data_IF_999610081849
#
_entry.id   IF_999610081849
#
_cell.length_a   1.000
_cell.length_b   1.000
_cell.length_c   1.000
_cell.angle_alpha   90.00
_cell.angle_beta   90.00
_cell.angle_gamma   90.00
#
_symmetry.space_group_name_H-M   'P 1'
#
loop_
_entity.id
_entity.type
_entity.pdbx_description
1 polymer ?
#
# COMPACT_ATOMS: atom_id res chain seq x y z
N UNK A 1 -1.85 -11.39 9.27
CA UNK A 1 -0.22 -11.28 9.16
C UNK A 1 0.01 -12.01 7.68
N UNK A 2 -0.17 -13.36 7.61
CA UNK A 2 0.17 -13.97 6.68
C UNK A 2 -0.12 -13.42 4.97
N UNK A 3 -1.35 -13.14 4.63
CA UNK A 3 -1.39 -12.65 3.23
C UNK A 3 -0.76 -11.62 3.08
N UNK A 4 -0.81 -11.05 4.24
CA UNK A 4 0.58 -9.26 4.18
C UNK A 4 1.49 -9.55 3.62
N UNK A 5 2.33 -10.50 4.64
CA UNK A 5 3.92 -10.60 3.87
C UNK A 5 3.83 -10.93 2.82
N UNK A 6 3.03 -12.24 2.41
CA UNK A 6 3.08 -12.61 0.88
C UNK A 6 2.84 -11.68 -0.25
N UNK A 7 2.15 -10.53 -0.13
CA UNK A 7 1.18 -9.68 -0.81
C UNK A 7 2.66 -8.23 -0.87
N UNK A 8 3.41 -8.26 0.05
CA UNK A 8 4.84 -7.50 0.48
C UNK A 8 5.56 -7.93 -0.32
N UNK A 9 6.33 -9.55 -0.35
CA UNK A 9 7.24 -10.35 -1.04
C UNK A 9 6.94 -10.11 -2.42
N UNK A 10 5.13 -10.41 -2.82
CA UNK A 10 5.08 -10.20 -4.53
C UNK A 10 5.47 -9.06 -4.84
N UNK A 11 5.25 -7.63 -4.07
CA UNK A 11 5.67 -6.22 -4.37
C UNK A 11 7.10 -6.09 -4.34
N UNK A 12 7.94 -7.01 -3.63
CA UNK A 12 9.69 -6.65 -3.43
C UNK A 12 9.48 -7.29 -4.93
N UNK A 13 9.30 -8.57 -5.18
CA UNK A 13 9.35 -8.89 -6.73
C UNK A 13 9.47 -8.15 -8.10
N UNK A 14 7.89 -7.46 -7.93
CA UNK A 14 7.26 -7.07 -9.37
C UNK A 14 7.30 -5.64 -9.20
N UNK A 15 7.70 -4.70 -8.47
CA UNK A 15 7.93 -3.21 -8.40
C UNK A 15 9.04 -2.73 -7.63
N UNK A 16 9.90 -3.04 -8.01
CA UNK A 16 11.28 -2.55 -7.87
C UNK A 16 11.70 -1.74 -6.49
N UNK A 17 11.03 -0.29 -7.28
CA UNK A 17 11.34 0.85 -6.90
C UNK A 17 10.40 1.21 -5.69
N UNK A 18 9.11 0.44 -5.47
CA UNK A 18 8.45 0.43 -4.86
C UNK A 18 8.56 0.17 -3.13
N UNK A 19 8.86 1.94 -2.50
CA UNK A 19 9.62 1.68 -1.02
C UNK A 19 11.06 1.58 -0.94
N UNK A 20 11.56 2.09 -2.58
CA UNK A 20 13.32 1.97 -2.55
C UNK A 20 13.28 3.30 -1.39
N UNK A 21 15.09 3.67 -1.32
CA UNK A 21 15.44 4.81 -0.61
C UNK A 21 15.55 5.64 -1.95
N UNK A 22 13.92 6.41 -2.19
CA UNK A 22 13.98 7.67 -3.13
C UNK A 22 14.90 8.47 -2.77
N UNK A 23 15.04 8.88 -1.60
CA UNK A 23 16.33 10.37 -1.03
C UNK A 23 17.15 9.88 -1.77
N UNK A 24 17.89 8.66 -1.55
CA UNK A 24 19.63 8.21 -2.47
C UNK A 24 19.23 8.40 -3.86
N UNK A 25 18.17 7.71 -4.09
CA UNK A 25 17.61 8.16 -6.18
C UNK A 25 17.55 9.38 -6.35
N UNK A 26 17.10 10.56 -5.70
CA UNK A 26 16.83 11.84 -6.22
C UNK A 26 18.20 12.26 -5.55
N UNK A 27 18.77 12.17 -4.75
CA UNK A 27 20.57 12.45 -4.76
C UNK A 27 21.36 12.32 -5.98
N UNK A 28 21.55 11.07 -6.41
CA UNK A 28 22.24 10.26 -6.90
C UNK A 28 21.40 11.31 -9.03
N UNK A 29 20.15 11.46 -8.49
CA UNK A 29 19.78 12.31 -9.68
C UNK A 29 19.95 14.00 -10.04
N UNK A 30 21.29 14.45 -8.76
CA UNK A 30 21.40 15.54 -8.70
C UNK A 30 20.71 16.86 -8.30
N UNK A 31 19.60 16.16 -7.24
CA UNK A 31 18.79 16.56 -6.63
C UNK A 31 19.26 16.44 -5.22
N UNK A 32 18.99 17.84 -4.69
CA UNK A 32 18.88 18.25 -3.12
C UNK A 32 17.54 18.04 -2.54
N UNK A 33 17.59 17.16 -2.11
CA UNK A 33 16.28 16.71 -0.93
C UNK A 33 16.10 17.35 0.13
N UNK A 34 15.37 18.03 -0.09
CA UNK A 34 15.13 19.17 1.49
C UNK A 34 14.28 18.77 2.41
N UNK A 35 13.45 18.02 1.82
CA UNK A 35 12.43 17.19 3.12
C UNK A 35 12.00 15.84 2.85
N UNK A 36 12.19 14.59 3.50
CA UNK A 36 11.67 13.75 3.69
C UNK A 36 10.25 13.02 4.57
N UNK A 37 9.07 12.87 4.58
CA UNK A 37 7.88 12.47 5.66
C UNK A 37 7.38 11.29 5.01
N UNK A 38 7.48 10.35 5.96
CA UNK A 38 6.60 9.42 6.39
C UNK A 38 5.04 9.84 7.30
N UNK A 39 4.24 9.63 6.47
CA UNK A 39 2.74 10.44 7.54
C UNK A 39 1.63 9.29 7.37
N UNK A 40 1.92 8.62 8.59
CA UNK A 40 0.86 7.77 8.73
C UNK A 40 -0.89 7.90 8.46
N UNK A 41 -1.74 7.34 8.17
CA UNK A 41 -3.10 7.42 7.21
C UNK A 41 -3.84 6.98 8.14
N UNK A 42 -4.88 6.89 8.97
CA UNK A 42 -5.99 5.84 8.98
C UNK A 42 -7.60 6.82 9.06
N UNK A 43 -8.21 6.12 8.79
CA UNK A 43 -9.64 6.57 8.66
C UNK A 43 -10.39 5.29 9.02
N UNK A 44 -11.56 6.05 10.36
CA UNK A 44 -11.72 4.91 11.08
C UNK A 44 -13.89 5.71 10.76
N UNK A 45 -14.53 4.61 11.20
CA UNK A 45 -15.98 4.70 11.38
C UNK A 45 -16.20 6.15 11.92
N UNK A 46 -17.36 7.11 11.31
CA UNK A 46 -18.39 6.72 10.06
C UNK A 46 -17.40 6.56 8.98
N UNK A 47 -17.48 5.56 7.68
CA UNK A 47 -16.88 5.91 6.82
C UNK A 47 -17.66 5.99 5.96
N UNK A 48 -16.87 6.89 4.66
CA UNK A 48 -18.04 7.41 3.23
C UNK A 48 -18.56 6.08 3.00
N UNK A 49 -19.77 6.22 2.26
CA UNK A 49 -20.84 5.11 1.52
C UNK A 49 -19.93 4.08 0.47
N UNK A 50 -18.89 5.00 0.07
CA UNK A 50 -18.45 3.68 -0.86
C UNK A 50 -16.85 2.82 -0.30
N UNK A 51 -16.81 2.90 0.71
CA UNK A 51 -15.60 2.49 1.56
C UNK A 51 -15.96 0.91 1.88
N UNK A 52 -17.07 0.12 2.10
CA UNK A 52 -17.34 -0.91 2.01
C UNK A 52 -16.51 -1.51 0.37
N UNK A 53 -17.49 -0.77 -0.65
CA UNK A 53 -17.36 -1.09 -1.91
C UNK A 53 -15.66 -1.30 -2.38
N UNK A 54 -14.36 -0.33 -1.72
CA UNK A 54 -13.70 -0.03 -1.71
C UNK A 54 -12.71 -1.15 -1.13
N UNK A 55 -13.15 -1.48 0.06
CA UNK A 55 -12.65 -2.91 0.69
C UNK A 55 -13.02 -3.94 -0.19
N UNK A 56 -14.11 -4.18 -0.58
CA UNK A 56 -13.82 -5.18 -1.28
C UNK A 56 -13.09 -5.32 -2.72
N UNK A 57 -13.03 -4.32 -3.61
CA UNK A 57 -12.26 -3.99 -4.63
C UNK A 57 -10.79 -4.08 -4.33
N UNK A 58 -10.86 -3.88 -2.91
CA UNK A 58 -8.90 -4.25 -2.90
C UNK A 58 -8.49 -5.63 -2.05
N UNK A 59 -9.37 -6.78 -1.65
CA UNK A 59 -9.34 -7.73 -1.16
C UNK A 59 -9.76 -9.16 -2.40
N UNK A 60 -10.22 -8.48 -3.42
CA UNK A 60 -10.70 -9.31 -4.71
C UNK A 60 -9.37 -9.33 -5.72
N UNK A 61 -8.84 -7.57 -5.63
CA UNK A 61 -7.44 -8.11 -6.35
C UNK A 61 -6.32 -8.72 -5.40
N UNK A 62 -6.35 -8.65 -3.97
CA UNK A 62 -5.33 -9.24 -3.09
C UNK A 62 -5.63 -10.85 -3.37
N UNK A 63 -6.56 -11.57 -3.14
CA UNK A 63 -7.14 -12.82 -3.42
C UNK A 63 -6.95 -13.69 -4.51
N UNK A 64 -6.69 -12.28 -5.76
CA UNK A 64 -6.51 -13.11 -7.19
C UNK A 64 -5.09 -13.04 -7.43
N UNK A 65 -3.91 -12.09 -6.70
CA UNK A 65 -2.45 -11.76 -6.93
C UNK A 65 -1.87 -13.03 -5.86
N UNK A 66 -2.07 -13.70 -4.63
CA UNK A 66 -2.26 -14.47 -3.89
C UNK A 66 -2.13 -16.03 -4.51
N UNK A 67 -2.94 -16.04 -5.71
CA UNK A 67 -3.53 -17.43 -5.78
C UNK A 67 -2.43 -18.39 -6.43
N UNK A 68 -2.30 -19.40 -5.67
CA UNK A 68 -0.97 -20.25 -5.75
C UNK A 68 0.00 -19.79 -5.18
N UNK A 69 0.36 -18.75 -4.04
CA UNK A 69 1.30 -17.86 -3.45
C UNK A 69 1.22 -18.46 -1.83
N UNK A 70 -0.10 -18.54 -0.97
CA UNK A 70 -0.66 -18.86 -0.50
C UNK A 70 -1.15 -20.03 0.00
N UNK A 71 -1.32 -20.65 1.17
CA UNK A 71 -1.93 -21.75 1.62
C UNK A 71 -3.75 -21.55 1.56
N UNK A 72 -4.46 -22.65 0.99
CA UNK A 72 -5.69 -22.72 0.23
C UNK A 72 -6.33 -22.36 1.71
N UNK A 73 -6.21 -22.19 2.85
CA UNK A 73 -7.13 -21.47 3.99
C UNK A 73 -6.51 -20.36 4.41
N UNK A 74 -5.56 -19.99 3.98
CA UNK A 74 -5.51 -18.15 3.52
C UNK A 74 -6.65 -17.86 2.48
N UNK A 75 -6.62 -18.28 1.46
CA UNK A 75 -7.41 -18.08 0.00
C UNK A 75 -8.81 -17.94 0.50
N UNK A 76 -9.14 -18.91 1.51
CA UNK A 76 -10.55 -19.63 1.68
C UNK A 76 -10.82 -18.56 3.06
N UNK A 77 -10.00 -17.01 3.11
CA UNK A 77 -10.05 -16.75 4.11
C UNK A 77 -10.59 -15.21 3.66
N UNK A 78 -9.73 -14.95 2.46
CA UNK A 78 -9.82 -13.69 1.47
C UNK A 78 -11.29 -14.09 0.91
N UNK A 79 -11.90 -15.48 0.52
CA UNK A 79 -13.16 -15.53 -0.25
C UNK A 79 -14.09 -15.36 0.80
N UNK A 80 -14.03 -15.85 2.01
CA UNK A 80 -15.25 -15.52 2.97
C UNK A 80 -15.47 -13.82 3.25
N UNK A 81 -14.81 -12.98 2.71
CA UNK A 81 -14.58 -11.41 3.01
C UNK A 81 -14.92 -10.53 1.43
N UNK A 82 -15.72 -11.73 0.29
CA UNK A 82 -15.98 -10.94 -0.50
C UNK A 82 -17.00 -11.82 -1.46
N UNK A 83 -17.72 -12.56 -0.51
CA UNK A 83 -18.52 -13.42 -1.39
C UNK A 83 -19.70 -13.29 -0.69
N UNK A 84 -20.39 -12.27 -0.38
CA UNK A 84 -21.90 -11.84 0.18
C UNK A 84 -22.41 -11.77 1.08
N UNK A 85 -21.35 -12.87 1.87
CA UNK A 85 -21.88 -13.91 3.04
C UNK A 85 -21.92 -12.36 4.58
N UNK A 86 -21.96 -12.91 5.67
CA UNK A 86 -22.09 -12.09 6.68
C UNK A 86 -20.80 -11.52 7.00
N UNK A 87 -19.51 -11.87 6.38
CA UNK A 87 -18.12 -11.57 6.65
C UNK A 87 -18.28 -11.01 5.90
N UNK A 88 -18.63 -10.32 4.71
CA UNK A 88 -18.48 -9.94 3.67
C UNK A 88 -18.03 -8.11 4.03
N UNK A 89 -16.77 -7.86 3.38
CA UNK A 89 -16.36 -6.16 3.47
C UNK A 89 -17.34 -5.12 3.48
N UNK A 90 -18.00 -5.41 2.26
CA UNK A 90 -19.19 -4.53 2.11
C UNK A 90 -20.06 -4.32 2.99
N UNK A 91 -20.15 -5.10 3.87
CA UNK A 91 -21.69 -4.91 4.50
C UNK A 91 -20.88 -4.68 6.57
N UNK A 92 -19.75 -4.89 6.70
CA UNK A 92 -19.01 -4.05 7.67
C UNK A 92 -18.57 -2.69 8.03
N UNK A 93 -18.77 -2.77 9.26
CA UNK A 93 -19.01 -1.18 10.24
C UNK A 93 -17.67 -0.60 10.82
N UNK A 94 -17.33 -1.82 10.88
CA UNK A 94 -15.95 -1.45 11.93
C UNK A 94 -14.90 -1.81 11.15
N UNK A 95 -14.82 -1.55 9.95
CA UNK A 95 -13.43 -1.58 8.91
C UNK A 95 -12.75 -0.03 9.23
N UNK A 96 -11.50 -0.33 9.39
CA UNK A 96 -10.56 1.14 9.50
C UNK A 96 -9.71 0.51 8.49
N UNK A 97 -9.22 1.55 7.66
CA UNK A 97 -8.24 1.88 6.09
C UNK A 97 -6.93 2.38 7.00
N UNK A 98 -6.08 2.13 6.83
CA UNK A 98 -4.76 2.41 7.16
C UNK A 98 -3.89 2.62 5.76
N UNK A 99 -2.74 3.48 6.16
CA UNK A 99 -2.13 3.65 5.02
C UNK A 99 -0.67 4.65 5.42
N UNK A 100 0.41 4.27 4.87
CA UNK A 100 1.33 5.14 4.92
C UNK A 100 1.92 5.83 3.99
N UNK A 101 1.67 7.58 3.82
CA UNK A 101 2.35 7.96 2.11
C UNK A 101 3.80 8.61 2.94
N UNK A 102 5.18 8.34 2.35
CA UNK A 102 5.87 8.39 2.13
C UNK A 102 6.47 9.74 0.49
N UNK A 103 6.53 10.63 1.25
CA UNK A 103 6.80 12.02 0.41
C UNK A 103 8.37 12.73 0.42
N UNK A 104 8.75 13.37 -0.59
CA UNK A 104 9.78 13.99 -0.70
C UNK A 104 9.91 15.49 -1.00
N UNK A 105 10.38 16.24 -0.60
CA UNK A 105 10.80 17.19 -1.94
C UNK A 105 12.07 17.96 -1.83
N UNK A 106 12.25 17.99 -2.88
CA UNK A 106 13.80 18.07 -3.31
C UNK A 106 13.20 19.09 -4.43
N UNK A 107 14.59 20.07 -4.61
CA UNK A 107 15.14 20.90 -5.79
C UNK A 107 16.67 20.64 -6.76
N UNK A 108 16.31 21.02 -7.95
CA UNK A 108 17.96 20.61 -8.28
C UNK A 108 19.02 20.89 -7.15
N UNK A 109 20.40 20.68 -7.35
CA UNK A 109 21.20 20.54 -6.60
C UNK A 109 21.84 22.15 -7.52
N UNK A 110 22.30 23.36 -6.73
CA UNK A 110 23.05 24.33 -7.94
C UNK A 110 24.11 23.78 -8.01
N UNK A 111 23.89 23.75 -9.60
CA UNK A 111 26.13 23.71 -10.03
C UNK A 111 27.04 24.85 -9.10
N UNK A 112 27.39 24.31 -8.16
CA UNK A 112 28.72 25.42 -7.66
C UNK A 112 29.13 25.98 -8.93
N UNK A 113 28.88 27.42 -8.99
CA UNK A 113 29.83 28.35 -10.01
C UNK A 113 30.72 28.36 -9.81
N UNK A 114 32.28 27.69 -10.31
CA UNK A 114 33.47 27.39 -10.34
C UNK A 114 34.28 28.68 -10.23
N UNK A 115 34.76 29.11 -9.39
CA UNK A 115 35.58 30.60 -8.91
C UNK A 115 36.54 30.22 -9.50
#
# INVERSE_FOLDING_TARGET
ARCRAALDGLHAERLPHRGADWGSLLTAAGFSVEQERAEPWELRAPLPEGAGRYAFLVFERIRGSLDGRVDADDLAALDRLIDGGPEDVRHRDDLVVRSTRRTWMARPAQESAKA
#
